data_IF_051314978456
#
_entry.id   IF_051314978456
#
_cell.length_a   1.000
_cell.length_b   1.000
_cell.length_c   1.000
_cell.angle_alpha   90.00
_cell.angle_beta   90.00
_cell.angle_gamma   90.00
#
_symmetry.space_group_name_H-M   'P 1'
#
loop_
_entity.id
_entity.type
_entity.pdbx_description
1 polymer ?
#
# COMPACT_ATOMS: atom_id res chain seq x y z
N UNK A 1 -7.21 -22.01 -4.89
CA UNK A 1 -6.45 -20.58 -4.60
C UNK A 1 -4.59 -20.83 -5.13
N UNK A 2 -5.08 -19.65 -6.06
CA UNK A 2 -3.27 -19.83 -6.39
C UNK A 2 -2.12 -19.58 -5.18
N UNK A 3 -1.27 -20.68 -5.12
CA UNK A 3 -0.07 -21.00 -4.35
C UNK A 3 1.04 -19.71 -4.07
N UNK A 4 0.85 -18.95 -5.07
CA UNK A 4 1.73 -17.76 -6.05
C UNK A 4 0.80 -16.97 -5.28
N UNK A 5 -0.66 -16.47 -5.49
CA UNK A 5 -1.15 -15.47 -5.45
C UNK A 5 -0.96 -15.12 -3.22
N UNK A 6 -1.53 -16.44 -2.81
CA UNK A 6 -1.74 -16.29 -1.50
C UNK A 6 -0.02 -16.17 -0.57
N UNK A 7 0.81 -16.22 -0.91
CA UNK A 7 2.62 -16.21 -0.84
C UNK A 7 2.30 -14.44 -1.01
N UNK A 8 2.16 -13.90 -1.87
CA UNK A 8 2.13 -12.70 -2.15
C UNK A 8 1.13 -12.39 -1.48
N UNK A 9 0.06 -12.21 -1.13
CA UNK A 9 -0.61 -11.16 -0.21
C UNK A 9 -0.66 -11.49 1.37
N UNK A 10 0.09 -12.88 1.80
CA UNK A 10 0.50 -13.10 3.56
C UNK A 10 1.72 -12.20 3.73
N UNK A 11 2.80 -13.02 2.41
CA UNK A 11 4.23 -12.77 3.13
C UNK A 11 4.41 -11.45 2.29
N UNK A 12 4.30 -10.80 1.45
CA UNK A 12 4.45 -9.24 1.12
C UNK A 12 3.33 -8.52 1.37
N UNK A 13 2.38 -8.33 0.86
CA UNK A 13 1.61 -7.56 0.89
C UNK A 13 0.78 -6.97 2.16
N UNK A 14 0.45 -7.82 2.81
CA UNK A 14 -0.41 -7.49 4.28
C UNK A 14 0.65 -7.13 5.34
N UNK A 15 1.82 -8.06 5.30
CA UNK A 15 3.15 -7.43 6.02
C UNK A 15 3.30 -5.89 5.94
N UNK A 16 3.72 -5.97 4.55
CA UNK A 16 4.44 -4.20 4.26
C UNK A 16 3.43 -3.36 4.72
N UNK A 17 1.97 -3.74 4.05
CA UNK A 17 0.78 -2.59 4.70
C UNK A 17 0.48 -2.31 6.50
N UNK A 18 1.03 -3.94 7.37
CA UNK A 18 0.78 -3.55 8.71
C UNK A 18 1.68 -2.74 9.00
N UNK A 19 3.35 -3.23 8.70
CA UNK A 19 4.24 -2.36 8.95
C UNK A 19 4.37 -0.86 9.06
N UNK A 20 3.91 -0.28 7.53
CA UNK A 20 3.41 0.66 7.16
C UNK A 20 2.49 1.08 8.45
N UNK A 21 1.80 1.32 8.88
CA UNK A 21 0.37 1.57 9.68
C UNK A 21 0.91 1.44 11.01
N UNK A 22 2.14 0.61 11.39
CA UNK A 22 2.77 0.40 12.89
C UNK A 22 3.40 1.48 12.83
N UNK A 23 4.07 2.53 11.57
CA UNK A 23 4.41 3.42 11.64
C UNK A 23 4.24 4.68 11.44
N UNK A 24 3.38 5.05 11.29
CA UNK A 24 2.91 6.32 11.13
C UNK A 24 3.36 7.36 11.64
N UNK A 25 3.61 7.25 12.65
CA UNK A 25 4.14 8.45 13.47
C UNK A 25 5.67 8.50 13.03
N UNK A 26 6.53 8.02 12.08
CA UNK A 26 7.44 7.80 12.29
C UNK A 26 7.81 7.96 10.36
N UNK A 27 7.47 8.85 9.93
CA UNK A 27 7.29 9.37 8.50
C UNK A 27 8.67 8.76 7.81
N UNK A 28 9.83 8.74 8.52
CA UNK A 28 11.29 8.31 7.38
C UNK A 28 11.48 7.19 7.12
N UNK A 29 10.61 6.03 8.49
CA UNK A 29 10.59 4.54 8.29
C UNK A 29 9.00 4.12 7.45
N UNK A 30 8.43 4.81 6.89
CA UNK A 30 7.19 4.90 6.02
C UNK A 30 8.09 4.89 4.55
N UNK A 31 8.59 6.25 4.33
CA UNK A 31 9.43 6.28 3.44
C UNK A 31 10.19 5.67 2.71
N UNK A 32 11.15 5.12 3.73
CA UNK A 32 11.97 3.75 3.59
C UNK A 32 11.70 2.55 3.58
N UNK A 33 10.16 2.14 3.55
CA UNK A 33 9.10 0.90 3.47
C UNK A 33 8.90 1.22 2.55
N UNK A 34 8.34 2.28 1.82
CA UNK A 34 7.47 2.36 0.45
C UNK A 34 8.50 2.61 -0.55
N UNK A 35 9.53 2.92 -0.30
CA UNK A 35 10.72 3.03 -1.59
C UNK A 35 11.25 1.87 -1.86
N UNK A 36 11.44 0.83 -0.56
CA UNK A 36 12.23 -0.26 -0.66
C UNK A 36 11.00 -1.05 -1.76
N UNK A 37 9.87 -0.93 -1.46
CA UNK A 37 8.52 -1.34 -2.01
C UNK A 37 9.17 -1.08 -3.45
N UNK A 38 8.75 0.32 -3.91
CA UNK A 38 8.86 0.61 -5.34
C UNK A 38 10.33 0.27 -6.13
N UNK A 39 11.56 -0.32 -5.37
CA UNK A 39 12.77 -0.63 -5.92
C UNK A 39 12.31 -1.44 -6.35
N UNK A 40 11.57 -3.16 -5.22
CA UNK A 40 11.71 -4.15 -5.63
C UNK A 40 10.79 -4.46 -6.94
N UNK A 41 9.97 -3.89 -7.25
CA UNK A 41 8.91 -3.65 -8.15
C UNK A 41 9.45 -3.23 -9.43
N UNK A 42 10.34 -2.23 -9.31
CA UNK A 42 11.16 -1.82 -10.64
C UNK A 42 12.00 -2.58 -11.35
N UNK A 43 12.89 -3.40 -10.49
CA UNK A 43 13.70 -4.43 -10.59
C UNK A 43 13.08 -5.68 -11.15
N UNK A 44 12.03 -6.02 -10.87
CA UNK A 44 11.02 -7.05 -11.63
C UNK A 44 10.35 -6.18 -12.58
N UNK A 45 11.03 -7.14 -13.95
CA UNK A 45 10.19 -6.72 -15.27
C UNK A 45 8.85 -6.72 -15.20
N UNK A 46 8.23 -6.93 -14.31
CA UNK A 46 7.00 -6.84 -14.25
C UNK A 46 6.50 -5.17 -14.33
N UNK A 47 6.29 -4.71 -15.55
CA UNK A 47 5.33 -3.86 -15.86
C UNK A 47 4.21 -3.31 -14.82
N UNK A 48 4.58 -2.52 -13.53
CA UNK A 48 2.93 -2.30 -12.80
C UNK A 48 2.60 -0.77 -13.10
N UNK A 49 1.56 -0.81 -13.85
CA UNK A 49 0.84 0.45 -14.41
C UNK A 49 0.43 1.31 -12.95
N UNK A 50 0.54 2.30 -12.94
CA UNK A 50 -0.16 3.18 -12.00
C UNK A 50 -1.52 2.74 -11.40
N UNK A 51 -2.10 2.59 -12.90
CA UNK A 51 -3.84 2.08 -12.52
C UNK A 51 -3.93 0.86 -11.84
N UNK A 52 -2.61 -0.18 -12.06
CA UNK A 52 -2.94 -0.95 -10.76
C UNK A 52 -3.20 -0.81 -9.11
N UNK A 53 -1.89 -0.18 -8.81
CA UNK A 53 -1.59 0.25 -7.42
C UNK A 53 -3.00 1.19 -7.19
N UNK A 54 -3.72 2.00 -8.03
CA UNK A 54 -4.91 3.19 -7.32
C UNK A 54 -6.19 1.86 -7.16
N UNK A 55 -6.35 0.96 -7.98
CA UNK A 55 -7.10 -0.41 -7.56
C UNK A 55 -7.17 -1.01 -6.92
N UNK A 56 -5.59 -1.09 -6.56
CA UNK A 56 -5.32 -1.77 -5.00
C UNK A 56 -5.81 -1.12 -3.79
N UNK A 57 -4.99 0.02 -4.08
CA UNK A 57 -5.69 1.06 -2.86
C UNK A 57 -7.16 0.94 -2.64
N UNK A 58 -8.27 1.42 -3.51
CA UNK A 58 -9.79 0.93 -3.44
C UNK A 58 -9.90 -0.22 -3.03
N UNK A 59 -9.69 -1.22 -3.25
CA UNK A 59 -10.03 -2.90 -2.88
C UNK A 59 -9.56 -2.72 -1.35
N UNK A 60 -8.22 -2.43 -1.12
CA UNK A 60 -8.14 -2.34 0.41
C UNK A 60 -9.34 -1.26 1.36
N UNK A 61 -9.30 -0.14 0.76
CA UNK A 61 -10.06 1.04 1.38
C UNK A 61 -11.98 -0.05 1.42
N UNK A 62 -12.36 -0.13 0.08
CA UNK A 62 -13.57 -1.62 0.26
C UNK A 62 -13.53 -2.74 1.11
N UNK A 63 -12.67 -3.76 1.55
CA UNK A 63 -12.46 -4.71 2.27
C UNK A 63 -12.50 -4.38 3.18
N UNK A 64 -11.90 -3.02 3.52
CA UNK A 64 -12.21 -3.13 4.98
C UNK A 64 -13.13 -1.91 5.69
N UNK A 65 -14.10 -1.00 4.85
CA UNK A 65 -15.22 -0.86 4.95
C UNK A 65 -16.13 -1.69 5.32
N UNK A 66 -16.09 -2.64 4.30
CA UNK A 66 -17.00 -3.98 4.42
C UNK A 66 -16.97 -4.78 5.76
N UNK A 67 -15.48 -5.12 6.09
CA UNK A 67 -15.03 -6.20 7.25
C UNK A 67 -15.14 -5.77 8.72
N UNK A 68 -14.95 -4.55 8.68
CA UNK A 68 -15.00 -3.62 9.67
C UNK A 68 -16.32 -3.27 10.32
N UNK A 69 -17.28 -3.82 10.93
CA UNK A 69 -18.41 -3.71 11.94
C UNK A 69 -17.48 -2.36 13.00
N UNK A 70 -18.65 -1.27 12.44
CA UNK A 70 -18.49 0.13 13.42
C UNK A 70 -16.76 1.27 13.04
N UNK A 71 -16.33 1.08 11.87
CA UNK A 71 -15.91 2.45 11.37
C UNK A 71 -16.84 3.17 11.46
N UNK A 72 -16.23 4.40 12.08
CA UNK A 72 -17.07 5.95 11.89
C UNK A 72 -16.70 6.34 11.10
N UNK A 73 -17.18 7.23 10.24
CA UNK A 73 -16.95 8.60 8.90
C UNK A 73 -15.64 8.63 9.07
N UNK A 74 -14.90 9.28 10.41
CA UNK A 74 -13.48 10.29 10.64
C UNK A 74 -12.91 8.79 10.58
N UNK A 75 -13.00 7.91 10.63
CA UNK A 75 -11.86 6.39 10.89
C UNK A 75 -12.23 6.33 9.15
N UNK A 76 -12.88 6.54 8.33
CA UNK A 76 -12.49 5.71 7.08
C UNK A 76 -12.19 6.94 6.12
N UNK A 77 -12.44 8.22 6.65
CA UNK A 77 -12.19 9.31 5.76
C UNK A 77 -10.12 9.29 6.11
N UNK A 78 -9.93 9.14 7.74
CA UNK A 78 -8.35 9.09 8.03
C UNK A 78 -7.27 7.53 7.03
N UNK A 79 -8.19 6.33 6.97
CA UNK A 79 -7.87 5.52 6.54
C UNK A 79 -8.07 5.57 5.10
N UNK A 80 -8.88 6.33 3.95
CA UNK A 80 -8.47 7.07 2.74
C UNK A 80 -7.56 7.62 2.92
N UNK A 81 -7.13 8.30 3.39
CA UNK A 81 -5.75 9.59 3.61
C UNK A 81 -4.65 8.74 3.65
N UNK A 82 -4.52 7.97 4.47
CA UNK A 82 -3.53 7.09 4.88
C UNK A 82 -2.88 6.14 3.83
N UNK A 83 -3.69 5.47 2.89
CA UNK A 83 -3.95 4.64 1.74
C UNK A 83 -3.50 5.63 0.66
N UNK A 84 -4.15 6.35 0.66
CA UNK A 84 -3.63 7.64 -0.50
C UNK A 84 -2.80 8.10 -0.56
N UNK A 85 -1.74 8.17 0.43
CA UNK A 85 -0.93 8.98 0.86
C UNK A 85 0.62 7.74 0.41
N UNK A 86 0.45 6.71 0.82
CA UNK A 86 1.40 5.52 0.63
C UNK A 86 1.10 5.02 -0.57
N UNK A 87 0.47 4.91 -1.45
CA UNK A 87 0.04 4.68 -2.70
C UNK A 87 0.46 5.94 -3.88
N UNK A 88 0.12 7.01 -3.33
CA UNK A 88 1.10 7.71 -4.46
C UNK A 88 2.61 8.02 -3.76
N UNK A 89 3.30 7.77 -2.97
CA UNK A 89 4.51 8.18 -2.70
C UNK A 89 4.97 6.51 -3.41
N UNK A 90 4.52 5.39 -3.28
CA UNK A 90 5.01 4.11 -4.15
C UNK A 90 5.02 4.77 -5.91
N UNK A 91 3.93 4.93 -6.50
CA UNK A 91 3.85 5.39 -7.62
C UNK A 91 5.12 6.78 -8.08
N UNK A 92 5.07 7.62 -6.97
CA UNK A 92 6.39 8.94 -7.49
C UNK A 92 7.73 8.05 -7.76
N UNK A 93 7.80 7.34 -6.33
CA UNK A 93 9.10 6.24 -6.32
C UNK A 93 9.35 5.39 -7.46
N UNK A 94 8.16 4.33 -7.77
CA UNK A 94 8.30 4.00 -9.26
C UNK A 94 8.67 4.54 -10.23
N UNK A 95 7.72 6.01 -10.49
CA UNK A 95 8.29 7.34 -11.32
C UNK A 95 9.47 7.44 -12.00
N UNK A 96 10.51 6.95 -10.46
CA UNK A 96 11.54 7.89 -10.20
C UNK A 96 11.76 9.11 -9.95
N UNK A 97 10.74 9.95 -9.63
CA UNK A 97 10.26 11.36 -8.86
C UNK A 97 10.85 10.83 -7.70
N UNK A 98 11.97 11.38 -7.14
CA UNK A 98 11.86 11.69 -5.54
C UNK A 98 12.49 12.92 -5.37
N UNK A 99 11.84 13.04 -3.96
CA UNK A 99 11.71 14.15 -3.38
C UNK A 99 13.68 14.23 -2.74
#
# INVERSE_FOLDING_TARGET
>A
MSPRFQKHMLQVLMPTFGGIMDNLDFPEAVNEAVKRLAVSHRKKELGIAKEHINILGQVIVSVVKRDTLGCTEEQEEALEKVISIVMAMFCETLDGRTF
#
